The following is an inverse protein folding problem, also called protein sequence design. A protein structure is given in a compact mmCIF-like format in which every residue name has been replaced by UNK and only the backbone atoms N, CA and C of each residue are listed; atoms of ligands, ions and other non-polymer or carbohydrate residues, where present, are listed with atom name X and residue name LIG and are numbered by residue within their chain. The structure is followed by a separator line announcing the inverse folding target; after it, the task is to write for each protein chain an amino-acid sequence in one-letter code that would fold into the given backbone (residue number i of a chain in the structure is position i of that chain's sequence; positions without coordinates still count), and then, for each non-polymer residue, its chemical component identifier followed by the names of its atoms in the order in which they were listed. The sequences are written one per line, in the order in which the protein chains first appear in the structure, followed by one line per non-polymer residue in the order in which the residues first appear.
data_IF_526592275390
#
_entry.id   IF_526592275390
#
_cell.length_a   1.000
_cell.length_b   1.000
_cell.length_c   1.000
_cell.angle_alpha   90.00
_cell.angle_beta   90.00
_cell.angle_gamma   90.00
#
_symmetry.space_group_name_H-M   'P 1'
#
loop_
_entity.id
_entity.type
_entity.pdbx_description
1 polymer ?
#
# COMPACT_ATOMS: atom_id res chain seq x y z
N UNK A 1 -12.37 38.82 -61.36
CA UNK A 1 -13.51 38.04 -60.14
C UNK A 1 -13.01 37.66 -58.95
N UNK A 2 -13.10 38.40 -57.94
CA UNK A 2 -12.55 38.25 -57.32
C UNK A 2 -13.30 37.06 -55.59
N UNK A 3 -12.98 35.74 -55.74
CA UNK A 3 -13.39 34.92 -55.43
C UNK A 3 -13.14 34.69 -53.36
N UNK A 4 -14.43 35.77 -53.12
CA UNK A 4 -14.68 35.50 -51.92
C UNK A 4 -14.83 34.06 -50.88
N UNK A 5 -13.48 33.52 -50.43
CA UNK A 5 -13.41 32.95 -49.98
C UNK A 5 -14.34 33.40 -48.15
N UNK A 6 -14.98 32.09 -48.33
CA UNK A 6 -16.42 32.26 -46.80
C UNK A 6 -15.67 32.29 -45.62
N UNK A 7 -14.26 33.17 -45.39
CA UNK A 7 -13.38 32.91 -44.06
C UNK A 7 -14.24 33.27 -43.32
N UNK A 8 -15.21 33.58 -42.74
CA UNK A 8 -16.72 33.36 -41.66
C UNK A 8 -17.26 31.71 -41.52
N UNK A 9 -16.98 31.39 -42.71
CA UNK A 9 -17.23 29.70 -41.98
C UNK A 9 -16.08 29.18 -42.03
N UNK A 10 -14.89 29.83 -42.39
CA UNK A 10 -13.37 28.89 -42.20
C UNK A 10 -13.27 29.02 -40.74
N UNK A 11 -13.31 30.20 -40.16
CA UNK A 11 -13.04 30.24 -38.70
C UNK A 11 -14.07 30.11 -37.75
N UNK A 12 -15.37 29.33 -38.17
CA UNK A 12 -16.14 29.14 -37.38
C UNK A 12 -15.74 27.19 -37.48
N UNK A 13 -16.03 26.68 -38.34
CA UNK A 13 -14.84 25.45 -38.66
C UNK A 13 -13.69 25.30 -37.45
N UNK A 14 -12.88 26.11 -37.89
CA UNK A 14 -11.64 26.16 -36.94
C UNK A 14 -11.70 26.41 -35.75
N UNK A 15 -12.69 26.96 -34.74
CA UNK A 15 -12.99 27.05 -33.62
C UNK A 15 -13.39 25.82 -33.02
N UNK A 16 -14.57 25.83 -34.04
CA UNK A 16 -14.82 24.24 -33.82
C UNK A 16 -13.91 22.84 -33.70
N UNK A 17 -12.83 22.81 -34.43
CA UNK A 17 -11.80 22.02 -34.51
C UNK A 17 -11.00 22.02 -32.89
N UNK A 18 -10.64 22.99 -32.97
CA UNK A 18 -9.86 23.54 -31.65
C UNK A 18 -10.35 23.00 -30.35
N UNK A 19 -11.55 23.88 -30.17
CA UNK A 19 -12.38 22.94 -29.18
C UNK A 19 -12.51 21.69 -28.76
N UNK A 20 -12.84 20.97 -30.26
CA UNK A 20 -13.02 19.55 -29.95
C UNK A 20 -11.34 19.06 -29.58
N UNK A 21 -10.15 19.76 -30.38
CA UNK A 21 -8.84 19.34 -30.20
C UNK A 21 -9.00 19.45 -28.68
N UNK A 22 -9.07 20.38 -27.49
CA UNK A 22 -8.52 20.45 -26.33
C UNK A 22 -9.57 19.57 -25.42
N UNK A 23 -11.08 19.35 -25.83
CA UNK A 23 -11.85 18.68 -24.56
C UNK A 23 -11.47 17.13 -25.09
N UNK A 24 -10.46 16.80 -26.30
CA UNK A 24 -10.43 15.28 -26.33
C UNK A 24 -8.83 15.39 -25.27
N UNK A 25 -8.12 16.29 -24.89
CA UNK A 25 -7.05 16.36 -24.48
C UNK A 25 -7.28 16.37 -23.07
N UNK A 26 -8.39 17.03 -22.65
CA UNK A 26 -8.96 16.96 -21.29
C UNK A 26 -9.48 15.78 -21.07
N UNK A 27 -9.98 15.05 -21.55
CA UNK A 27 -10.37 13.84 -21.65
C UNK A 27 -9.26 12.93 -20.85
N UNK A 28 -8.71 12.52 -21.85
CA UNK A 28 -7.61 11.65 -21.77
C UNK A 28 -6.48 12.20 -20.72
N UNK A 29 -6.72 13.40 -20.35
CA UNK A 29 -5.36 14.06 -19.45
C UNK A 29 -6.32 13.50 -18.07
N UNK A 30 -8.33 13.61 -17.61
CA UNK A 30 -8.80 12.89 -16.93
C UNK A 30 -8.43 11.34 -16.77
N UNK A 31 -8.69 10.47 -18.12
CA UNK A 31 -8.15 8.85 -17.45
C UNK A 31 -7.24 9.14 -16.98
N UNK A 32 -5.91 9.54 -17.32
CA UNK A 32 -5.02 8.91 -17.16
C UNK A 32 -4.71 9.26 -15.62
N UNK A 33 -5.37 10.59 -15.12
CA UNK A 33 -5.27 10.32 -13.77
C UNK A 33 -5.77 9.77 -12.97
N UNK A 34 -7.31 9.47 -13.35
CA UNK A 34 -8.12 8.24 -12.17
C UNK A 34 -6.80 6.85 -12.69
N UNK A 35 -6.50 6.64 -13.79
CA UNK A 35 -6.07 5.08 -13.94
C UNK A 35 -4.62 5.19 -13.24
N UNK A 36 -4.02 6.42 -12.98
CA UNK A 36 -3.01 6.63 -12.37
C UNK A 36 -3.14 6.10 -10.57
N UNK A 37 -4.16 7.32 -10.31
CA UNK A 37 -4.71 7.19 -8.54
C UNK A 37 -4.89 5.46 -8.38
N UNK A 38 -5.78 4.97 -9.34
CA UNK A 38 -6.08 3.36 -9.32
C UNK A 38 -4.87 2.67 -9.34
N UNK A 39 -3.86 2.48 -9.67
CA UNK A 39 -2.39 1.78 -9.23
C UNK A 39 -2.03 2.16 -8.70
N UNK A 40 -2.04 3.65 -7.91
CA UNK A 40 -1.36 3.72 -6.87
C UNK A 40 -2.36 2.96 -5.24
N UNK A 41 -3.60 3.13 -5.78
CA UNK A 41 -4.25 2.46 -4.68
C UNK A 41 -4.13 1.29 -4.67
N UNK A 42 -4.03 0.65 -5.83
CA UNK A 42 -3.81 -0.80 -5.94
C UNK A 42 -2.03 -1.28 -5.50
N UNK A 43 -1.27 -0.76 -5.86
CA UNK A 43 0.09 -1.12 -4.93
C UNK A 43 0.14 -1.06 -3.95
N UNK A 44 -0.69 -0.45 -3.28
CA UNK A 44 -0.70 0.20 -1.86
C UNK A 44 -1.52 -1.11 -0.88
N UNK A 45 -2.74 -1.80 -1.55
CA UNK A 45 -2.96 -3.12 -0.66
C UNK A 45 -2.71 -4.22 -0.48
N UNK A 46 -1.38 -3.76 0.50
CA UNK A 46 -0.65 -5.33 0.64
C UNK A 46 -2.02 -6.14 1.18
N UNK A 47 -2.53 -7.13 0.37
CA UNK A 47 -3.76 -8.48 0.87
C UNK A 47 -2.62 -9.46 1.44
N UNK A 48 -1.21 -9.31 1.48
CA UNK A 48 -0.65 -10.32 2.18
C UNK A 48 -0.53 -10.24 3.56
N UNK A 49 -0.69 -11.15 4.26
CA UNK A 49 -0.58 -11.56 5.90
C UNK A 49 0.83 -11.69 6.51
N UNK A 50 1.12 -11.59 7.39
CA UNK A 50 1.95 -12.10 8.75
C UNK A 50 0.97 -12.86 9.69
N UNK A 51 1.35 -14.27 9.48
CA UNK A 51 1.27 -15.50 10.40
C UNK A 51 2.35 -15.73 11.46
N UNK A 52 2.25 -14.69 12.79
CA UNK A 52 3.24 -15.10 13.51
C UNK A 52 2.94 -16.21 14.71
N UNK A 53 3.91 -17.14 14.87
CA UNK A 53 3.59 -18.39 16.00
C UNK A 53 4.90 -18.15 16.65
N UNK A 54 4.55 -18.04 18.34
CA UNK A 54 5.39 -18.12 19.28
C UNK A 54 5.48 -19.83 19.70
N UNK A 55 6.15 -20.85 19.39
CA UNK A 55 5.51 -21.81 19.50
C UNK A 55 6.12 -22.76 20.73
N UNK A 56 7.65 -22.23 21.50
CA UNK A 56 8.17 -22.92 22.43
C UNK A 56 8.96 -21.45 23.33
N UNK A 57 9.28 -21.91 24.46
CA UNK A 57 9.97 -20.78 25.30
C UNK A 57 9.79 -19.44 25.52
N UNK A 58 8.18 -19.14 25.63
CA UNK A 58 7.75 -17.79 25.78
C UNK A 58 6.91 -18.13 27.04
N UNK A 59 6.55 -19.06 27.64
CA UNK A 59 5.68 -19.28 28.33
C UNK A 59 6.14 -18.57 29.93
N UNK A 60 5.06 -17.85 30.49
CA UNK A 60 5.08 -16.94 31.58
C UNK A 60 6.13 -15.76 31.25
N UNK A 61 6.61 -15.26 29.73
CA UNK A 61 7.54 -14.10 29.23
C UNK A 61 6.38 -13.20 28.98
N UNK A 62 6.20 -11.92 29.61
CA UNK A 62 5.77 -10.35 29.03
C UNK A 62 6.54 -10.31 27.71
N UNK A 63 5.90 -10.59 26.67
CA UNK A 63 6.56 -10.18 25.35
C UNK A 63 5.31 -9.39 24.93
N UNK A 64 6.67 -8.15 24.05
CA UNK A 64 5.78 -7.13 23.22
C UNK A 64 6.26 -7.85 21.72
N UNK A 65 5.18 -7.34 20.70
CA UNK A 65 5.16 -7.91 19.30
C UNK A 65 4.92 -6.67 18.91
N UNK A 66 6.46 -5.99 17.82
CA UNK A 66 6.04 -5.01 17.02
C UNK A 66 6.52 -5.32 15.40
N UNK A 67 5.49 -4.87 14.52
CA UNK A 67 5.92 -5.10 13.40
C UNK A 67 6.32 -3.70 12.90
N UNK A 68 8.04 -3.28 13.09
CA UNK A 68 8.17 -1.82 12.53
C UNK A 68 8.31 -0.68 13.61
N UNK A 69 7.81 -0.12 14.08
CA UNK A 69 7.49 0.74 14.94
C UNK A 69 5.58 0.45 15.62
N UNK A 70 4.95 -0.06 15.10
CA UNK A 70 3.79 -0.45 15.62
C UNK A 70 3.63 -1.79 16.43
N UNK A 71 2.94 -1.55 17.30
CA UNK A 71 2.86 -2.60 18.14
C UNK A 71 1.55 -3.42 18.24
N UNK A 72 1.58 -5.00 17.89
CA UNK A 72 0.82 -5.57 17.32
C UNK A 72 0.08 -6.36 18.73
N UNK A 73 1.14 -7.01 19.66
CA UNK A 73 1.05 -7.19 21.17
C UNK A 73 1.58 -7.46 21.91
N UNK A 74 1.19 -6.94 23.03
CA UNK A 74 1.77 -6.39 24.66
C UNK A 74 0.81 -7.44 25.51
N UNK A 75 1.37 -8.70 25.88
CA UNK A 75 0.68 -10.08 26.97
C UNK A 75 1.68 -11.04 27.68
N UNK A 76 1.67 -11.11 28.92
CA UNK A 76 2.07 -12.24 29.05
C UNK A 76 1.47 -13.69 28.44
N UNK A 77 2.99 -14.68 28.18
CA UNK A 77 2.50 -15.42 27.25
C UNK A 77 1.87 -16.51 28.13
N UNK A 78 0.50 -17.20 27.97
CA UNK A 78 0.25 -17.94 29.61
C UNK A 78 0.15 -19.50 28.74
N UNK A 79 0.04 -19.60 27.20
CA UNK A 79 -0.05 -20.60 26.67
C UNK A 79 0.44 -20.86 25.38
N UNK A 80 1.32 -21.67 25.32
CA UNK A 80 2.18 -21.92 23.48
C UNK A 80 0.89 -22.67 22.28
N UNK A 81 0.92 -22.64 21.24
CA UNK A 81 1.44 -21.64 20.26
C UNK A 81 0.52 -20.43 20.62
N UNK A 82 1.18 -19.33 20.76
CA UNK A 82 0.84 -17.63 20.46
C UNK A 82 0.51 -17.70 19.15
N UNK A 83 -0.04 -17.97 18.45
CA UNK A 83 -0.22 -16.84 16.79
C UNK A 83 -0.98 -15.33 16.97
N UNK A 84 -0.40 -14.78 15.98
CA UNK A 84 -1.38 -13.69 15.75
C UNK A 84 -0.88 -13.32 14.18
N UNK A 85 -2.07 -12.69 13.96
CA UNK A 85 -2.30 -12.17 12.28
C UNK A 85 -1.95 -11.06 12.23
N UNK A 86 -1.24 -10.46 11.23
CA UNK A 86 -0.86 -8.71 11.28
C UNK A 86 -1.02 -8.74 10.05
N UNK A 87 -2.10 -8.06 8.75
CA UNK A 87 -1.49 -7.64 7.67
C UNK A 87 -1.03 -6.80 7.30
N UNK A 88 -0.11 -6.81 6.03
CA UNK A 88 1.31 -6.28 5.97
C UNK A 88 0.90 -4.70 5.43
N UNK A 89 2.04 -3.87 5.70
CA UNK A 89 1.53 -2.13 5.50
C UNK A 89 2.80 -1.51 4.73
N UNK A 90 4.27 -2.30 4.77
CA UNK A 90 4.75 -1.64 3.69
C UNK A 90 5.54 -2.59 3.20
N UNK A 91 6.61 -2.35 2.27
CA UNK A 91 7.13 -2.93 1.53
C UNK A 91 8.03 -4.03 2.05
N UNK A 92 8.88 -3.21 2.97
CA UNK A 92 9.82 -3.99 4.41
C UNK A 92 8.89 -4.01 5.43
N UNK A 93 9.17 -5.00 6.10
CA UNK A 93 8.82 -4.86 7.42
C UNK A 93 9.41 -5.88 7.97
N UNK A 94 9.66 -5.51 9.53
CA UNK A 94 10.97 -6.52 10.29
C UNK A 94 9.66 -6.46 11.80
N UNK A 95 9.92 -7.94 12.10
CA UNK A 95 9.77 -8.21 13.37
C UNK A 95 10.50 -8.25 14.31
N UNK A 96 10.16 -7.31 15.58
CA UNK A 96 10.40 -6.93 16.81
C UNK A 96 9.78 -7.92 17.98
N UNK A 97 10.68 -8.72 18.88
CA UNK A 97 9.87 -9.68 19.65
C UNK A 97 10.71 -8.74 21.06
N UNK A 98 10.31 -8.38 21.88
CA UNK A 98 10.49 -7.80 23.36
C UNK A 98 10.39 -8.47 24.33
N UNK A 99 10.94 -8.54 25.23
CA UNK A 99 10.92 -9.40 26.64
C UNK A 99 10.80 -7.86 27.35
N UNK A 100 9.60 -7.65 28.26
CA UNK A 100 9.32 -6.78 28.74
C UNK A 100 10.19 -6.70 30.09
N UNK A 101 10.75 -7.62 30.42
CA UNK A 101 11.10 -8.04 32.13
C UNK A 101 13.01 -7.70 31.45
N UNK A 102 13.46 -7.96 30.57
CA UNK A 102 14.84 -7.92 30.30
C UNK A 102 15.04 -6.98 29.08
N UNK A 103 14.02 -6.27 28.80
CA UNK A 103 14.53 -5.27 27.84
C UNK A 103 15.16 -5.77 26.45
N UNK A 104 15.39 -7.26 26.25
CA UNK A 104 16.01 -7.47 24.95
C UNK A 104 15.10 -7.96 23.88
N UNK A 105 15.68 -7.50 22.99
CA UNK A 105 14.94 -7.12 21.38
C UNK A 105 15.60 -8.16 20.81
N UNK A 106 15.23 -9.07 20.02
CA UNK A 106 15.24 -9.83 19.19
C UNK A 106 14.58 -9.32 17.91
N UNK A 107 14.90 -8.78 16.57
CA UNK A 107 14.74 -8.57 15.07
C UNK A 107 15.08 -9.30 14.38
N UNK A 108 13.73 -9.76 13.48
CA UNK A 108 13.40 -10.22 12.36
C UNK A 108 13.19 -9.73 10.73
N UNK A 109 13.86 -10.06 10.01
CA UNK A 109 13.12 -9.25 8.39
C UNK A 109 12.13 -10.22 8.12
N UNK A 110 10.67 -9.45 7.69
CA UNK A 110 10.10 -10.17 6.86
C UNK A 110 9.50 -9.95 5.77
N UNK A 111 9.63 -11.30 4.85
CA UNK A 111 8.98 -11.46 3.36
C UNK A 111 8.04 -10.24 2.66
N UNK A 112 8.46 -9.59 1.94
CA UNK A 112 7.74 -8.73 0.84
C UNK A 112 6.68 -9.44 0.25
N UNK A 113 6.51 -10.87 0.69
CA UNK A 113 5.30 -11.72 -0.17
C UNK A 113 4.47 -12.09 1.46
N UNK A 114 4.34 -11.32 2.34
CA UNK A 114 3.52 -12.37 3.51
C UNK A 114 3.96 -13.83 4.05
N UNK A 115 4.12 -14.22 5.27
CA UNK A 115 4.46 -15.59 5.31
C UNK A 115 3.85 -16.02 6.76
N UNK A 116 4.14 -17.11 6.86
CA UNK A 116 4.13 -17.71 7.90
C UNK A 116 5.31 -17.91 9.39
N UNK A 117 5.37 -17.80 10.18
CA UNK A 117 6.78 -17.14 10.58
C UNK A 117 6.52 -17.82 12.16
N UNK A 118 7.22 -18.90 12.07
CA UNK A 118 7.58 -19.77 14.05
C UNK A 118 8.55 -19.91 14.35
N UNK A 119 8.72 -19.27 15.94
CA UNK A 119 9.92 -18.78 16.79
C UNK A 119 9.39 -19.51 18.26
#
# INVERSE_FOLDING_TARGET
MAHRLNTNKQFMVGNGILAFAVIFVVVIFIYMSMRLQQKQQEERHFIETYTISLVKGFTGDSISLFVNDSLISNKTIIEEPYTVEVGRFAEQSALLIVDNKTELVSTFDLSERGGNYQF
#
